data_IF_468640607556
#
_entry.id   IF_468640607556
#
_cell.length_a   1.000
_cell.length_b   1.000
_cell.length_c   1.000
_cell.angle_alpha   90.00
_cell.angle_beta   90.00
_cell.angle_gamma   90.00
#
_symmetry.space_group_name_H-M   'P 1'
#
loop_
_entity.id
_entity.type
_entity.pdbx_description
1 polymer ?
#
# COMPACT_ATOMS: atom_id res chain seq x y z
N UNK A 1 27.36 -11.03 -8.37
CA UNK A 1 26.57 -9.69 -7.18
C UNK A 1 25.88 -8.57 -7.90
N UNK A 2 24.82 -8.68 -8.33
CA UNK A 2 24.21 -7.28 -8.88
C UNK A 2 23.77 -6.32 -7.65
N UNK A 3 24.24 -5.50 -8.13
CA UNK A 3 23.67 -4.10 -7.26
C UNK A 3 22.16 -3.33 -7.41
N UNK A 4 21.60 -4.23 -8.26
CA UNK A 4 19.81 -3.01 -8.22
C UNK A 4 19.15 -3.92 -7.33
N UNK A 5 19.66 -4.45 -6.31
CA UNK A 5 18.43 -5.36 -5.37
C UNK A 5 18.41 -4.36 -4.22
N UNK A 6 19.20 -2.95 -3.88
CA UNK A 6 18.90 -2.22 -2.58
C UNK A 6 18.03 -1.08 -2.81
N UNK A 7 16.64 -1.57 -3.25
CA UNK A 7 15.46 -0.74 -3.27
C UNK A 7 15.24 0.28 -1.55
N UNK A 8 15.77 -0.33 -0.97
CA UNK A 8 15.52 0.20 0.98
C UNK A 8 16.29 1.34 0.68
N UNK A 9 17.73 1.78 -0.07
CA UNK A 9 18.22 2.71 0.39
C UNK A 9 17.49 3.80 -0.90
N UNK A 10 16.33 3.59 -1.67
CA UNK A 10 15.79 5.13 -1.86
C UNK A 10 13.79 5.25 -0.50
N UNK A 11 14.03 4.53 0.41
CA UNK A 11 13.00 4.53 1.29
C UNK A 11 13.29 5.73 2.37
N UNK A 12 12.01 6.53 1.93
CA UNK A 12 11.71 7.72 2.58
C UNK A 12 11.77 7.42 4.15
N UNK A 13 12.00 6.67 4.66
CA UNK A 13 11.99 6.09 6.07
C UNK A 13 13.98 6.15 6.19
N UNK A 14 14.75 6.28 5.13
CA UNK A 14 15.58 5.70 5.05
C UNK A 14 16.78 7.06 6.15
N UNK A 15 16.93 6.71 7.74
CA UNK A 15 17.65 7.65 8.63
C UNK A 15 16.96 8.12 9.53
N UNK A 16 15.69 7.70 9.73
CA UNK A 16 14.63 7.83 10.71
C UNK A 16 14.89 7.90 11.94
N UNK A 17 14.54 7.68 13.09
CA UNK A 17 14.38 7.19 14.55
C UNK A 17 13.17 5.64 14.44
N UNK A 18 13.89 4.84 15.21
CA UNK A 18 13.33 3.57 14.99
C UNK A 18 12.24 3.66 16.20
N UNK A 19 11.43 3.98 16.65
CA UNK A 19 11.03 4.44 17.51
C UNK A 19 9.42 5.34 16.82
N UNK A 20 9.39 5.16 15.90
CA UNK A 20 8.50 5.92 15.10
C UNK A 20 7.77 5.13 14.54
N UNK A 21 8.45 3.80 14.00
CA UNK A 21 7.83 2.30 13.09
C UNK A 21 7.77 1.40 13.97
N UNK A 22 8.13 1.55 14.95
CA UNK A 22 8.42 -0.47 15.91
C UNK A 22 7.69 0.00 17.37
N UNK A 23 6.64 -0.27 17.87
CA UNK A 23 6.17 -0.60 19.18
C UNK A 23 7.15 0.25 20.15
N UNK A 24 6.81 1.66 21.14
CA UNK A 24 7.32 1.90 22.26
C UNK A 24 6.86 0.79 23.69
N UNK A 25 7.80 0.51 24.15
CA UNK A 25 7.16 -0.09 25.75
C UNK A 25 6.73 0.66 26.31
N UNK A 26 5.34 0.23 26.92
CA UNK A 26 4.83 1.43 27.67
C UNK A 26 3.89 1.97 27.32
N UNK A 27 3.88 1.98 25.97
CA UNK A 27 2.70 3.32 25.31
C UNK A 27 1.65 2.46 24.88
N UNK A 28 0.40 3.63 25.53
CA UNK A 28 -0.82 3.70 25.03
C UNK A 28 -1.39 3.06 23.74
N UNK A 29 -2.15 2.16 23.69
CA UNK A 29 -3.02 1.24 22.59
C UNK A 29 -3.54 2.66 21.46
N UNK A 30 -4.23 3.70 21.69
CA UNK A 30 -4.51 4.71 21.10
C UNK A 30 -3.16 5.72 20.25
N UNK A 31 -2.34 5.97 21.64
CA UNK A 31 -1.41 6.71 20.70
C UNK A 31 -0.57 6.19 20.27
N UNK A 32 -0.16 4.86 20.32
CA UNK A 32 0.46 3.73 19.34
C UNK A 32 -0.63 3.74 17.77
N UNK A 33 -1.52 3.64 17.89
CA UNK A 33 -2.46 3.56 16.64
C UNK A 33 -2.53 5.35 15.76
N UNK A 34 -2.31 6.12 16.49
CA UNK A 34 -1.87 7.09 15.99
C UNK A 34 -0.86 7.25 15.59
N UNK A 35 -0.07 7.05 16.53
CA UNK A 35 1.92 7.40 15.62
C UNK A 35 1.86 6.85 14.31
N UNK A 36 1.10 4.94 14.30
CA UNK A 36 1.63 4.29 13.42
C UNK A 36 1.06 4.51 12.03
N UNK A 37 -0.65 5.12 12.06
CA UNK A 37 -1.41 5.58 10.89
C UNK A 37 -0.48 7.06 10.73
N UNK A 38 0.21 7.89 11.76
CA UNK A 38 0.86 9.34 11.05
C UNK A 38 1.99 9.00 10.30
N UNK A 39 2.55 8.09 10.63
CA UNK A 39 3.86 7.25 9.88
C UNK A 39 3.66 6.80 8.68
N UNK A 40 2.35 5.68 8.70
CA UNK A 40 2.17 5.57 7.33
C UNK A 40 1.35 7.02 6.01
N UNK A 41 1.12 7.61 6.52
CA UNK A 41 0.63 9.12 5.61
C UNK A 41 1.28 10.05 5.62
N UNK A 42 2.57 10.44 6.48
CA UNK A 42 3.57 11.36 6.04
C UNK A 42 4.82 10.49 5.77
N UNK A 43 5.11 9.13 5.83
CA UNK A 43 6.32 8.96 5.52
C UNK A 43 5.97 8.14 4.41
N UNK A 44 5.23 6.78 4.25
CA UNK A 44 4.94 5.51 3.59
C UNK A 44 3.90 6.67 2.11
N UNK A 45 3.33 7.51 2.32
CA UNK A 45 2.53 7.64 1.41
C UNK A 45 3.44 8.68 0.57
N UNK A 46 3.41 8.04 -0.73
CA UNK A 46 4.61 8.50 -1.99
C UNK A 46 5.81 8.08 -1.59
N UNK A 47 5.94 6.71 -0.67
CA UNK A 47 6.98 6.54 -0.57
C UNK A 47 7.76 5.94 -2.31
N UNK A 48 8.86 5.56 -2.84
CA UNK A 48 8.85 5.22 -4.52
C UNK A 48 9.25 4.06 -4.21
N UNK A 49 9.10 3.13 -3.15
CA UNK A 49 9.63 1.42 -2.63
C UNK A 49 8.79 1.11 -1.68
N UNK A 50 7.53 1.49 -1.62
CA UNK A 50 6.62 1.42 -0.82
C UNK A 50 6.17 0.12 -1.15
N UNK A 51 5.68 -0.50 -2.88
CA UNK A 51 5.46 -1.92 -2.81
C UNK A 51 6.25 -2.35 -2.70
N UNK A 52 7.64 -2.12 -3.08
CA UNK A 52 9.03 -3.47 -2.87
C UNK A 52 8.86 -3.89 -1.20
N UNK A 53 8.71 -2.73 -0.21
CA UNK A 53 8.58 -2.80 1.16
C UNK A 53 7.54 -3.47 1.64
N UNK A 54 6.45 -3.49 1.05
CA UNK A 54 5.16 -4.70 1.34
C UNK A 54 5.33 -5.86 1.10
N UNK A 55 5.40 -6.09 0.10
CA UNK A 55 6.19 -7.08 -0.64
C UNK A 55 7.31 -7.85 0.69
N UNK A 56 8.04 -7.31 0.52
CA UNK A 56 9.04 -7.76 1.85
C UNK A 56 8.41 -8.07 2.94
N UNK A 57 7.99 -7.16 3.48
CA UNK A 57 7.13 -7.33 5.05
C UNK A 57 6.08 -8.30 5.33
N UNK A 58 5.44 -8.56 3.73
CA UNK A 58 4.64 -9.88 4.19
C UNK A 58 5.39 -10.85 4.03
N UNK A 59 6.33 -11.11 3.17
CA UNK A 59 7.44 -12.43 3.07
C UNK A 59 7.72 -12.78 4.59
N UNK A 60 8.97 -11.76 5.00
CA UNK A 60 9.46 -11.91 6.21
C UNK A 60 8.44 -11.99 7.64
N UNK A 61 7.45 -11.43 7.88
CA UNK A 61 6.23 -10.64 8.94
C UNK A 61 6.97 -10.43 9.22
N UNK A 62 7.39 -9.16 8.89
CA UNK A 62 8.33 -7.76 9.48
C UNK A 62 7.09 -6.96 10.59
N UNK A 63 7.83 -6.46 11.96
CA UNK A 63 6.79 -6.27 12.87
C UNK A 63 6.67 -4.43 12.74
N UNK A 64 5.83 -4.05 13.23
CA UNK A 64 5.60 -2.30 12.84
C UNK A 64 4.83 -2.10 11.50
N UNK A 65 5.45 -0.50 11.10
CA UNK A 65 4.72 0.26 9.91
C UNK A 65 5.94 -0.39 9.06
N UNK A 66 5.43 -1.26 7.81
CA UNK A 66 6.31 -1.32 7.10
C UNK A 66 5.38 -0.96 5.50
N UNK A 67 6.03 -0.63 4.24
CA UNK A 67 5.19 -0.16 2.86
C UNK A 67 3.74 -0.10 3.15
N UNK A 68 3.92 0.92 4.38
CA UNK A 68 2.79 2.13 4.48
C UNK A 68 1.21 1.40 4.90
N UNK A 69 1.54 0.21 5.46
CA UNK A 69 0.85 -0.59 6.55
C UNK A 69 0.94 -1.07 8.05
N UNK A 70 0.41 -0.88 8.84
CA UNK A 70 0.98 -1.10 10.47
C UNK A 70 0.67 -2.78 9.99
N UNK A 71 0.88 -3.50 11.12
CA UNK A 71 0.68 -5.06 11.30
C UNK A 71 -0.20 -5.59 11.41
N UNK A 72 -1.42 -5.44 12.12
CA UNK A 72 -2.75 -5.18 11.63
C UNK A 72 -3.65 -5.21 10.32
N UNK A 73 -3.30 -4.03 9.76
CA UNK A 73 -3.80 -3.61 8.04
C UNK A 73 -2.87 -4.69 7.32
N UNK A 74 -1.61 -5.23 7.40
CA UNK A 74 -0.83 -6.24 6.76
C UNK A 74 -1.53 -7.19 7.07
N UNK A 75 -1.42 -7.86 8.15
CA UNK A 75 -2.37 -8.84 8.49
C UNK A 75 -3.62 -9.40 7.30
N UNK A 76 -4.28 -8.06 7.54
CA UNK A 76 -5.52 -8.07 7.03
C UNK A 76 -5.52 -8.63 5.25
N UNK A 77 -4.60 -7.80 4.59
CA UNK A 77 -4.34 -7.77 3.64
C UNK A 77 -3.71 -9.06 2.95
N UNK A 78 -2.72 -9.37 3.78
CA UNK A 78 -2.00 -11.19 3.65
C UNK A 78 -3.27 -11.68 3.58
N UNK A 79 -3.98 -11.81 4.32
CA UNK A 79 -5.11 -12.89 4.46
C UNK A 79 -6.20 -12.83 3.34
N UNK A 80 -6.13 -11.29 2.78
CA UNK A 80 -6.82 -11.13 1.38
C UNK A 80 -6.30 -11.85 0.21
N UNK A 81 -5.24 -11.47 -0.02
CA UNK A 81 -3.92 -12.18 -0.58
C UNK A 81 -4.00 -13.59 -1.16
N UNK A 82 -4.19 -14.60 0.10
CA UNK A 82 -4.07 -15.61 0.25
C UNK A 82 -5.53 -16.15 0.01
N UNK A 83 -6.58 -15.88 0.22
CA UNK A 83 -8.09 -16.02 -0.38
C UNK A 83 -8.48 -15.52 -1.80
N UNK A 84 -7.59 -14.69 -2.15
CA UNK A 84 -7.89 -14.25 -3.69
C UNK A 84 -6.93 -15.19 -4.53
N UNK A 85 -6.12 -16.17 -3.77
CA UNK A 85 -5.06 -17.00 -4.81
C UNK A 85 -4.23 -15.71 -5.49
N UNK A 86 -3.55 -15.05 -4.70
CA UNK A 86 -2.65 -14.09 -5.11
C UNK A 86 -1.19 -14.79 -4.89
N UNK A 87 -1.29 -14.71 -3.60
CA UNK A 87 -0.08 -15.50 -3.12
C UNK A 87 -0.45 -16.94 -2.48
N UNK A 88 0.67 -17.84 -2.34
CA UNK A 88 0.43 -19.22 -1.77
C UNK A 88 1.44 -19.03 -0.79
N UNK A 89 1.64 -19.77 0.40
CA UNK A 89 2.34 -20.17 1.10
C UNK A 89 2.60 -21.41 1.23
N UNK A 90 4.06 -21.83 1.36
CA UNK A 90 4.33 -23.31 1.10
C UNK A 90 4.35 -23.37 2.54
N UNK A 91 3.43 -24.52 3.44
CA UNK A 91 3.20 -24.69 5.00
C UNK A 91 4.74 -25.74 5.64
N UNK A 92 5.54 -26.22 4.63
CA UNK A 92 6.68 -26.67 5.11
C UNK A 92 7.63 -25.86 5.12
N UNK A 93 7.91 -24.78 3.91
CA UNK A 93 9.27 -24.17 4.12
C UNK A 93 9.26 -22.58 4.66
N UNK A 94 7.91 -22.63 4.63
CA UNK A 94 7.46 -21.05 4.90
C UNK A 94 7.53 -20.50 3.87
N UNK A 95 7.93 -20.52 2.72
CA UNK A 95 8.43 -19.96 1.33
C UNK A 95 6.76 -19.23 0.72
N UNK A 96 7.13 -18.41 0.73
CA UNK A 96 5.66 -17.42 -0.19
C UNK A 96 6.23 -17.80 -1.80
N UNK A 97 5.25 -17.77 -2.31
CA UNK A 97 5.09 -17.24 -3.84
C UNK A 97 3.96 -16.30 -4.09
N UNK A 98 4.24 -15.51 -4.82
CA UNK A 98 3.52 -14.34 -5.65
C UNK A 98 2.78 -14.85 -6.78
N UNK A 99 1.82 -15.22 -6.90
CA UNK A 99 1.13 -15.82 -7.90
C UNK A 99 0.77 -14.76 -9.24
N UNK A 100 1.13 -13.87 -9.01
CA UNK A 100 0.82 -12.31 -9.44
C UNK A 100 2.55 -11.52 -9.36
N UNK A 101 3.01 -11.28 -10.68
CA UNK A 101 4.13 -10.33 -10.92
C UNK A 101 3.51 -9.00 -11.11
N UNK A 102 3.95 -8.45 -10.53
CA UNK A 102 3.57 -6.80 -10.93
C UNK A 102 3.89 -6.17 -12.33
N UNK A 103 3.59 -7.20 -13.50
CA UNK A 103 3.61 -6.84 -14.70
C UNK A 103 2.23 -6.22 -14.55
N UNK A 104 2.13 -4.54 -15.19
CA UNK A 104 1.57 -3.81 -14.63
C UNK A 104 -0.21 -4.46 -15.38
N UNK A 105 -1.38 -4.84 -14.59
CA UNK A 105 -2.07 -5.93 -15.02
C UNK A 105 -3.01 -4.27 -15.42
N UNK A 106 -3.72 -4.23 -16.29
CA UNK A 106 -4.51 -3.14 -16.73
C UNK A 106 -5.97 -3.93 -16.61
N UNK A 107 -6.77 -3.11 -15.21
CA UNK A 107 -7.88 -3.86 -14.87
C UNK A 107 -9.17 -2.56 -14.76
N UNK A 108 -10.02 -3.23 -14.90
CA UNK A 108 -10.76 -2.14 -14.99
C UNK A 108 -11.43 -1.87 -12.97
N UNK A 109 -11.16 -1.08 -12.64
CA UNK A 109 -11.44 -0.17 -11.45
C UNK A 109 -12.62 -0.63 -10.99
N UNK A 110 -12.65 -1.41 -9.75
CA UNK A 110 -14.17 -2.18 -9.29
C UNK A 110 -14.83 -0.64 -8.32
N UNK A 111 -13.90 0.29 -8.19
CA UNK A 111 -14.20 1.35 -7.46
C UNK A 111 -14.88 2.24 -8.07
N UNK A 112 -13.98 2.58 -9.46
CA UNK A 112 -14.56 4.12 -10.23
C UNK A 112 -14.76 3.88 -11.64
N UNK A 113 -14.62 2.26 -12.08
CA UNK A 113 -15.02 1.67 -13.14
C UNK A 113 -14.05 2.25 -14.40
N UNK A 114 -13.00 2.89 -14.37
CA UNK A 114 -11.84 3.15 -15.07
C UNK A 114 -10.84 2.23 -15.11
N UNK A 115 -10.59 2.12 -16.30
CA UNK A 115 -9.30 0.85 -16.64
C UNK A 115 -7.89 2.30 -16.30
N UNK A 116 -7.24 1.41 -16.15
CA UNK A 116 -5.75 1.50 -15.47
C UNK A 116 -4.97 0.44 -14.93
N UNK A 117 -3.83 0.71 -14.29
CA UNK A 117 -2.65 -0.16 -13.77
C UNK A 117 -2.83 -0.41 -12.77
N UNK A 118 -3.03 -2.13 -12.29
CA UNK A 118 -3.36 -2.73 -11.38
C UNK A 118 -2.69 -2.13 -9.91
N UNK A 119 -3.03 -1.90 -8.77
CA UNK A 119 -1.81 -1.27 -7.67
C UNK A 119 -2.45 -2.31 -6.78
N UNK A 120 -3.56 -2.37 -6.56
CA UNK A 120 -3.59 -3.40 -5.06
C UNK A 120 -5.12 -3.46 -4.91
N UNK A 121 -5.64 -4.53 -3.48
CA UNK A 121 -7.20 -4.25 -3.55
C UNK A 121 -7.16 -3.18 -2.34
N UNK A 122 -8.31 -2.97 -2.17
CA UNK A 122 -8.98 -2.06 -1.68
C UNK A 122 -9.59 -3.33 -0.29
N UNK A 123 -10.18 -1.88 0.70
CA UNK A 123 -10.34 -2.59 2.28
C UNK A 123 -11.41 -3.93 2.04
N UNK A 124 -12.08 -3.99 0.91
CA UNK A 124 -12.83 -5.38 0.91
C UNK A 124 -12.38 -6.48 -0.02
N UNK A 125 -11.87 -5.91 -0.30
CA UNK A 125 -10.69 -6.72 -1.78
C UNK A 125 -10.89 -6.42 -2.96
N UNK A 126 -11.64 -4.90 -3.27
CA UNK A 126 -12.22 -4.48 -4.45
C UNK A 126 -10.53 -4.59 -5.32
N UNK A 127 -10.66 -4.80 -6.38
CA UNK A 127 -9.31 -4.08 -7.11
C UNK A 127 -9.40 -2.97 -7.70
N UNK A 128 -7.95 -2.45 -7.77
CA UNK A 128 -7.92 -0.63 -7.50
C UNK A 128 -6.68 -0.61 -8.43
N UNK A 129 -7.18 0.41 -9.64
CA UNK A 129 -6.60 0.99 -10.42
C UNK A 129 -5.12 2.06 -8.93
N UNK A 130 -4.22 2.33 -9.59
CA UNK A 130 -2.95 2.76 -9.13
C UNK A 130 -4.01 4.66 -8.82
N UNK A 131 -4.86 5.03 -9.31
CA UNK A 131 -5.38 6.19 -9.05
C UNK A 131 -6.20 6.53 -7.83
N UNK A 132 -7.03 5.11 -7.59
CA UNK A 132 -8.19 4.75 -6.48
C UNK A 132 -7.08 4.46 -5.59
N UNK A 133 -6.60 3.50 -5.38
CA UNK A 133 -5.41 2.94 -3.99
C UNK A 133 -4.74 3.78 -3.74
N UNK A 134 -3.64 4.72 -4.77
CA UNK A 134 -3.22 5.71 -3.69
C UNK A 134 -3.77 6.94 -3.04
N UNK A 135 -5.36 7.59 -3.41
CA UNK A 135 -6.36 8.04 -2.53
C UNK A 135 -6.84 7.33 -1.57
N UNK A 136 -7.23 6.32 -1.55
CA UNK A 136 -7.36 5.22 -0.22
C UNK A 136 -6.32 4.86 0.68
N UNK A 137 -5.04 5.25 0.13
CA UNK A 137 -3.97 4.97 0.98
C UNK A 137 -3.55 6.63 1.79
N UNK A 138 -3.26 7.48 0.86
CA UNK A 138 -3.47 8.75 1.38
C UNK A 138 -4.09 9.54 2.43
N UNK A 139 -5.32 8.82 2.29
CA UNK A 139 -6.25 9.02 3.13
C UNK A 139 -5.88 7.78 4.42
N UNK A 140 -5.28 7.36 4.72
CA UNK A 140 -4.87 6.29 5.62
C UNK A 140 -5.91 5.41 5.54
N UNK A 141 -5.99 4.82 4.35
CA UNK A 141 -7.06 3.53 4.14
C UNK A 141 -7.83 2.97 4.88
N UNK A 142 -8.98 4.53 4.79
CA UNK A 142 -10.12 3.98 5.62
C UNK A 142 -11.39 2.81 5.15
N UNK A 143 -11.80 1.86 5.89
CA UNK A 143 -12.88 0.80 6.05
C UNK A 143 -13.41 1.25 4.37
N UNK A 144 -13.61 2.17 3.93
CA UNK A 144 -14.17 2.22 2.14
C UNK A 144 -13.38 3.26 1.39
N UNK A 145 -12.97 3.05 -0.01
CA UNK A 145 -12.22 3.91 -0.71
C UNK A 145 -13.05 5.14 -0.72
N UNK A 146 -12.24 6.24 -0.89
CA UNK A 146 -12.55 7.69 -0.89
C UNK A 146 -13.19 7.90 -2.45
N UNK A 147 -14.48 8.75 -2.66
CA UNK A 147 -14.73 9.22 -4.16
C UNK A 147 -13.22 9.47 -4.52
N UNK A 148 -13.74 9.16 -6.20
CA UNK A 148 -12.66 10.06 -6.67
C UNK A 148 -13.40 11.36 -7.04
N UNK A 149 -12.63 12.19 -7.12
CA UNK A 149 -12.77 14.01 -6.99
C UNK A 149 -13.34 14.09 -8.45
N UNK A 150 -14.61 14.85 -9.00
CA UNK A 150 -15.58 15.02 -9.81
C UNK A 150 -13.64 15.62 -10.74
N UNK A 151 -14.33 15.56 -12.05
CA UNK A 151 -13.46 15.67 -13.13
C UNK A 151 -14.19 17.44 -13.46
N UNK A 152 -13.12 18.45 -13.09
CA UNK A 152 -13.91 19.61 -13.42
C UNK A 152 -13.57 19.50 -14.83
N UNK A 153 -14.79 19.58 -15.56
CA UNK A 153 -14.63 19.52 -17.08
C UNK A 153 -13.95 20.90 -17.55
N UNK A 154 -12.47 21.06 -18.02
CA UNK A 154 -12.61 22.42 -18.36
C UNK A 154 -12.94 23.03 -19.45
N UNK A 155 -13.71 24.41 -18.71
CA UNK A 155 -14.23 25.11 -19.99
C UNK A 155 -13.49 25.55 -21.15
N UNK A 156 -13.69 24.88 -22.54
CA UNK A 156 -13.48 25.14 -23.80
C UNK A 156 -13.88 26.39 -23.90
N UNK A 157 -13.11 27.59 -23.38
CA UNK A 157 -12.77 28.88 -24.13
C UNK A 157 -13.06 29.03 -25.83
N UNK A 158 -14.35 28.89 -25.81
CA UNK A 158 -14.89 29.79 -27.35
C UNK A 158 -13.73 30.79 -27.65
N UNK A 159 -12.80 30.74 -28.05
CA UNK A 159 -12.16 32.11 -28.02
C UNK A 159 -13.05 32.84 -29.84
N UNK A 160 -14.15 33.50 -29.79
CA UNK A 160 -14.55 34.24 -30.51
C UNK A 160 -13.42 35.31 -31.01
N UNK A 161 -13.80 34.84 -32.69
CA UNK A 161 -13.14 35.47 -33.60
C UNK A 161 -13.38 37.00 -33.90
#
# INVERSE_FOLDING_TARGET
>A
MNSQDRWWEQARCAGMELGEFFRVEGEDVDARDEREQRVVRQVCAGCPVATECLRKAIETSAVGVAGGMNENERDRYRRSLLRNGLLTIDRRTGRCTWLVTPDVEVIVCEHCHRRGEYEGPGPRGERLIRACFNRWWQAGCPGQVPAPRPRHRGQRGTRAA
#
